data_IF_058945621003
#
_entry.id   IF_058945621003
#
_cell.length_a   1.000
_cell.length_b   1.000
_cell.length_c   1.000
_cell.angle_alpha   90.00
_cell.angle_beta   90.00
_cell.angle_gamma   90.00
#
_symmetry.space_group_name_H-M   'P 1'
#
loop_
_entity.id
_entity.type
_entity.pdbx_description
1 polymer ?
#
# COMPACT_ATOMS: atom_id res chain seq x y z
N UNK A 1 12.64 30.68 -11.99
CA UNK A 1 12.41 29.88 -10.81
C UNK A 1 11.94 27.93 -11.06
N UNK A 2 12.92 27.51 -11.40
CA UNK A 2 12.36 25.90 -11.36
C UNK A 2 12.16 25.12 -10.19
N UNK A 3 11.50 25.48 -9.66
CA UNK A 3 10.51 24.27 -8.42
C UNK A 3 11.70 23.09 -8.71
N UNK A 4 12.38 22.83 -8.59
CA UNK A 4 12.82 21.23 -7.98
C UNK A 4 12.13 20.59 -7.59
N UNK A 5 11.31 19.74 -7.90
CA UNK A 5 10.51 19.02 -6.89
C UNK A 5 10.76 17.66 -7.10
N UNK A 6 11.16 17.53 -5.91
CA UNK A 6 11.51 16.55 -4.78
C UNK A 6 10.64 15.29 -5.07
N UNK A 7 11.22 14.04 -5.90
CA UNK A 7 10.18 12.96 -5.78
C UNK A 7 9.85 12.54 -4.44
N UNK A 8 8.26 11.72 -4.10
CA UNK A 8 7.82 11.82 -3.25
C UNK A 8 8.39 10.51 -2.59
N UNK A 9 7.83 10.45 -0.80
CA UNK A 9 8.93 9.08 -0.43
C UNK A 9 7.99 7.75 -0.93
N UNK A 10 8.88 6.94 -0.69
CA UNK A 10 8.25 6.03 -1.36
C UNK A 10 7.36 5.54 -0.27
N UNK A 11 7.01 5.75 0.81
CA UNK A 11 5.87 5.19 1.65
C UNK A 11 4.54 5.74 0.87
N UNK A 12 5.10 7.15 0.75
CA UNK A 12 3.40 7.60 -0.63
C UNK A 12 3.45 7.52 -1.42
N UNK A 13 4.42 6.71 -2.37
CA UNK A 13 4.15 5.95 -3.54
C UNK A 13 3.58 4.36 -3.42
N UNK A 14 3.96 3.90 -2.08
CA UNK A 14 3.34 2.46 -1.75
C UNK A 14 2.29 2.50 -1.63
N UNK A 15 1.36 3.99 -0.78
CA UNK A 15 0.15 3.80 -0.40
C UNK A 15 -0.71 4.48 -1.25
N UNK A 16 -0.51 5.32 -2.41
CA UNK A 16 -1.05 5.76 -3.23
C UNK A 16 -0.86 5.33 -4.68
N UNK A 17 -0.13 4.09 -4.81
CA UNK A 17 0.19 3.60 -6.09
C UNK A 17 -1.20 3.16 -6.52
N UNK A 18 -1.30 3.09 -7.80
CA UNK A 18 -2.22 3.24 -9.00
C UNK A 18 -3.31 1.61 -8.84
N UNK A 19 -2.20 0.70 -8.13
CA UNK A 19 -2.87 -0.40 -7.94
C UNK A 19 -2.31 -1.02 -6.61
N UNK A 20 -3.65 -2.16 -6.81
CA UNK A 20 -3.42 -2.66 -4.86
C UNK A 20 -2.14 -3.53 -4.51
N UNK A 21 -1.52 -3.08 -3.89
CA UNK A 21 -0.24 -3.55 -3.19
C UNK A 21 -0.05 -4.38 -1.80
N UNK A 22 0.85 -5.56 -1.92
CA UNK A 22 0.61 -6.36 -0.64
C UNK A 22 2.16 -6.55 -0.52
N UNK A 23 2.42 -6.55 0.53
CA UNK A 23 3.49 -7.36 1.50
C UNK A 23 3.60 -8.66 2.45
N UNK A 24 3.86 -9.69 1.86
CA UNK A 24 3.63 -10.68 2.71
C UNK A 24 5.10 -11.34 3.16
N UNK A 25 5.08 -11.87 3.84
CA UNK A 25 6.01 -12.75 5.01
C UNK A 25 5.84 -14.39 3.57
N UNK A 26 6.99 -14.97 3.64
CA UNK A 26 7.26 -16.02 2.92
C UNK A 26 6.00 -17.13 2.86
N UNK A 27 5.32 -17.43 4.30
CA UNK A 27 4.39 -17.95 3.95
C UNK A 27 2.85 -17.93 3.52
N UNK A 28 2.60 -16.44 3.13
CA UNK A 28 1.66 -15.80 2.71
C UNK A 28 1.06 -14.68 3.20
N UNK A 29 1.33 -14.95 4.70
CA UNK A 29 0.47 -13.90 5.45
C UNK A 29 0.77 -12.31 5.08
N UNK A 30 -0.47 -11.65 4.88
CA UNK A 30 -0.32 -10.29 4.79
C UNK A 30 0.47 -9.68 5.71
N UNK A 31 1.27 -8.51 5.79
CA UNK A 31 1.79 -7.76 6.64
C UNK A 31 1.46 -6.39 6.41
N UNK A 32 1.05 -5.81 4.90
CA UNK A 32 0.82 -5.00 4.96
C UNK A 32 -0.11 -4.43 3.49
N UNK A 33 -0.89 -4.24 3.66
CA UNK A 33 -1.80 -3.55 2.31
C UNK A 33 -1.58 -1.78 1.92
N UNK A 34 -1.99 -1.66 0.95
CA UNK A 34 -2.11 0.02 0.61
C UNK A 34 -3.53 0.07 0.34
N UNK A 35 -3.35 1.55 0.36
CA UNK A 35 -4.87 2.30 0.33
C UNK A 35 -6.06 1.71 -1.02
N UNK A 36 -5.31 2.07 -1.92
CA UNK A 36 -5.94 1.25 -3.43
C UNK A 36 -6.44 -0.36 -3.15
N UNK A 37 -5.20 -0.93 -2.63
CA UNK A 37 -5.70 -2.58 -2.32
C UNK A 37 -7.75 -2.69 -1.14
N UNK A 38 -7.01 -1.78 -0.37
CA UNK A 38 -8.47 -1.56 0.27
C UNK A 38 -9.18 -1.05 0.67
N UNK A 39 -9.07 -0.04 -0.38
CA UNK A 39 -10.38 0.53 -0.81
C UNK A 39 -11.27 -0.09 -1.96
N UNK A 40 -10.25 -0.73 -2.94
CA UNK A 40 -11.08 -1.63 -3.97
C UNK A 40 -12.00 -2.88 -2.98
N UNK A 41 -11.53 -3.15 -2.00
CA UNK A 41 -12.18 -4.24 -1.38
C UNK A 41 -13.24 -4.08 -0.27
N UNK A 42 -13.63 -2.28 -0.13
CA UNK A 42 -14.51 -2.04 0.78
C UNK A 42 -14.29 -2.50 2.80
N UNK A 43 -12.67 -2.68 2.40
CA UNK A 43 -11.94 -3.20 3.72
C UNK A 43 -11.30 -1.90 4.97
N UNK A 44 -11.06 -1.80 5.81
CA UNK A 44 -10.29 -1.21 6.19
C UNK A 44 -8.81 -2.11 6.60
N UNK A 45 -7.68 -1.68 6.78
CA UNK A 45 -6.28 -2.70 6.79
C UNK A 45 -6.43 -3.54 7.96
N UNK A 46 -6.88 -3.41 9.32
CA UNK A 46 -6.58 -4.14 10.01
C UNK A 46 -7.55 -5.58 9.59
N UNK A 47 -8.52 -5.63 8.76
CA UNK A 47 -9.57 -6.79 8.88
C UNK A 47 -8.71 -7.50 7.52
N UNK A 48 -7.54 -6.65 7.17
CA UNK A 48 -6.83 -7.45 5.78
C UNK A 48 -5.34 -8.03 6.35
N UNK A 49 -4.72 -7.28 6.78
CA UNK A 49 -3.38 -7.70 8.08
C UNK A 49 -3.73 -8.89 8.97
N UNK A 50 -2.47 -9.97 8.62
CA UNK A 50 -2.69 -11.61 9.28
C UNK A 50 -3.20 -12.34 8.21
N UNK A 51 -4.30 -11.81 7.40
CA UNK A 51 -4.94 -13.21 6.29
C UNK A 51 -3.90 -13.36 5.09
N UNK A 52 -4.24 -14.21 4.02
CA UNK A 52 -3.48 -14.83 2.99
C UNK A 52 -4.38 -14.76 1.71
#
# INVERSE_FOLDING_TARGET
MLEQESLPATGELYEHAACGLLVTLPNGTIERANLTFCRWLGLEREAVIGRR
#
